data_IF_000931528965
#
_entry.id   IF_000931528965
#
_cell.length_a   1.000
_cell.length_b   1.000
_cell.length_c   1.000
_cell.angle_alpha   90.00
_cell.angle_beta   90.00
_cell.angle_gamma   90.00
#
_symmetry.space_group_name_H-M   'P 1'
#
loop_
_entity.id
_entity.type
_entity.pdbx_description
1 polymer ?
#
# COMPACT_ATOMS: atom_id res chain seq x y z
N UNK A 1 -15.82 -9.56 35.47
CA UNK A 1 -14.51 -8.84 34.63
C UNK A 1 -13.45 -9.50 35.77
N UNK A 2 -12.36 -9.68 35.35
CA UNK A 2 -11.25 -9.66 35.94
C UNK A 2 -10.26 -8.68 35.26
N UNK A 3 -9.55 -7.82 36.32
CA UNK A 3 -8.86 -6.77 35.46
C UNK A 3 -7.46 -7.82 34.86
N UNK A 4 -7.01 -7.83 34.00
CA UNK A 4 -5.88 -8.20 33.44
C UNK A 4 -4.53 -7.39 34.38
N UNK A 5 -3.66 -8.27 34.91
CA UNK A 5 -2.12 -7.91 35.50
C UNK A 5 -1.92 -7.14 34.81
N UNK A 6 -1.26 -6.19 36.25
CA UNK A 6 -0.22 -5.40 35.85
C UNK A 6 1.29 -6.23 35.84
N UNK A 7 1.42 -5.75 34.25
CA UNK A 7 3.10 -6.11 33.88
C UNK A 7 4.12 -5.90 35.43
N UNK A 8 4.05 -7.08 36.57
CA UNK A 8 5.24 -6.82 37.16
C UNK A 8 6.91 -7.39 36.55
N UNK A 9 7.72 -6.57 36.42
CA UNK A 9 9.21 -6.89 36.58
C UNK A 9 9.62 -8.32 35.67
N UNK A 10 9.13 -7.77 34.44
CA UNK A 10 10.53 -8.37 33.60
C UNK A 10 11.81 -7.73 33.92
N UNK A 11 12.39 -8.19 34.52
CA UNK A 11 14.14 -7.37 34.67
C UNK A 11 14.69 -7.29 33.21
N UNK A 12 14.86 -6.11 32.74
CA UNK A 12 15.09 -5.98 31.93
C UNK A 12 16.60 -6.33 31.55
N UNK A 13 17.84 -6.21 32.27
CA UNK A 13 18.84 -6.47 32.67
C UNK A 13 18.87 -8.36 32.05
N UNK A 14 18.13 -8.93 32.04
CA UNK A 14 18.23 -10.30 31.32
C UNK A 14 18.10 -10.58 30.43
N UNK A 15 17.74 -9.78 30.10
CA UNK A 15 17.44 -9.73 27.62
C UNK A 15 19.23 -8.91 27.70
N UNK A 16 19.48 -10.18 26.39
CA UNK A 16 21.07 -9.99 25.28
C UNK A 16 20.63 -8.13 25.36
N UNK A 17 21.70 -7.86 25.17
CA UNK A 17 21.82 -6.01 24.45
C UNK A 17 21.23 -5.94 23.45
N UNK A 18 21.70 -7.07 22.38
CA UNK A 18 21.37 -6.98 21.07
C UNK A 18 19.90 -7.04 20.72
N UNK A 19 18.81 -8.09 21.56
CA UNK A 19 17.56 -7.76 22.02
C UNK A 19 16.63 -6.35 22.25
N UNK A 20 17.53 -5.43 22.98
CA UNK A 20 16.99 -4.64 23.39
C UNK A 20 17.17 -3.53 22.53
N UNK A 21 18.21 -3.53 21.82
CA UNK A 21 18.64 -2.73 20.15
C UNK A 21 17.84 -2.99 19.67
N UNK A 22 17.71 -3.99 18.98
CA UNK A 22 16.66 -4.58 17.82
C UNK A 22 14.88 -4.17 18.55
N UNK A 23 14.77 -4.32 19.92
CA UNK A 23 13.43 -4.03 20.13
C UNK A 23 12.67 -2.26 20.27
N UNK A 24 14.21 -1.57 20.28
CA UNK A 24 14.23 -0.01 20.38
C UNK A 24 13.88 0.27 18.72
N UNK A 25 15.32 -0.44 17.93
CA UNK A 25 14.72 -0.26 16.51
C UNK A 25 13.29 -0.53 15.62
N UNK A 26 13.20 -1.28 16.30
CA UNK A 26 11.76 -2.34 15.26
C UNK A 26 10.54 -1.40 16.25
N UNK A 27 10.49 -0.76 17.24
CA UNK A 27 9.79 0.38 17.89
C UNK A 27 10.08 1.47 17.00
N UNK A 28 11.15 2.12 16.69
CA UNK A 28 11.26 2.83 16.23
C UNK A 28 11.04 3.11 14.60
N UNK A 29 11.02 1.63 13.85
CA UNK A 29 10.50 1.95 12.60
C UNK A 29 8.92 1.63 12.36
N UNK A 30 8.32 1.08 13.71
CA UNK A 30 6.76 1.18 14.01
C UNK A 30 6.28 2.38 13.70
N UNK A 31 7.57 3.55 14.76
CA UNK A 31 6.56 4.65 14.76
C UNK A 31 6.81 5.70 13.53
N UNK A 32 7.82 5.32 12.68
CA UNK A 32 8.04 5.91 11.74
C UNK A 32 7.22 5.55 10.33
N UNK A 33 6.50 4.24 10.42
CA UNK A 33 5.44 3.37 9.59
C UNK A 33 4.18 4.49 10.13
N UNK A 34 4.06 4.96 11.55
CA UNK A 34 2.34 5.21 11.50
C UNK A 34 2.87 6.76 11.53
N UNK A 35 3.38 7.48 11.53
CA UNK A 35 3.84 8.70 11.19
C UNK A 35 3.69 9.11 9.52
N UNK A 36 3.98 7.98 8.66
CA UNK A 36 4.19 8.16 7.19
C UNK A 36 2.82 7.88 6.90
N UNK A 37 2.00 7.14 7.30
CA UNK A 37 0.86 6.39 7.45
C UNK A 37 -0.30 8.17 7.52
N UNK A 38 -0.31 8.39 8.55
CA UNK A 38 -0.82 9.66 8.68
C UNK A 38 -0.59 11.04 8.20
N UNK A 39 1.16 11.50 7.56
CA UNK A 39 1.43 12.43 6.95
C UNK A 39 0.36 12.24 5.08
N UNK A 40 0.66 10.64 5.06
CA UNK A 40 0.03 10.39 4.37
C UNK A 40 -1.80 10.37 3.87
N UNK A 41 -2.13 10.28 5.10
CA UNK A 41 -4.01 10.61 5.10
C UNK A 41 -4.09 11.73 4.78
N UNK A 42 -3.30 12.30 5.82
CA UNK A 42 -3.31 14.08 5.73
C UNK A 42 -3.36 14.78 4.01
N UNK A 43 -2.61 14.16 3.57
CA UNK A 43 -1.90 14.54 2.10
C UNK A 43 -3.38 14.42 1.00
N UNK A 44 -3.80 13.36 1.49
CA UNK A 44 -4.94 12.28 0.48
C UNK A 44 -6.06 13.39 1.17
N UNK A 45 -6.35 13.51 2.17
CA UNK A 45 -7.55 14.35 3.09
C UNK A 45 -7.53 15.85 2.15
N UNK A 46 -6.26 16.72 1.95
CA UNK A 46 -5.75 17.60 1.33
C UNK A 46 -6.23 17.54 -0.28
N UNK A 47 -5.55 16.86 -0.83
CA UNK A 47 -5.93 16.22 -2.04
C UNK A 47 -7.69 16.02 -2.40
N UNK A 48 -8.41 15.42 -1.66
CA UNK A 48 -9.69 15.33 -1.74
C UNK A 48 -10.73 16.46 -1.75
N UNK A 49 -9.96 17.57 -0.48
CA UNK A 49 -10.99 18.55 -0.34
C UNK A 49 -10.30 19.14 -1.62
N UNK A 50 -9.06 20.01 -2.21
CA UNK A 50 -8.93 20.62 -3.36
C UNK A 50 -9.77 19.85 -4.76
N UNK A 51 -9.31 18.65 -5.01
CA UNK A 51 -10.40 18.54 -5.71
C UNK A 51 -11.93 18.72 -6.02
N UNK A 52 -12.39 18.55 -4.78
CA UNK A 52 -13.70 18.99 -4.34
C UNK A 52 -14.25 20.42 -5.10
N UNK A 53 -13.41 21.08 -4.20
CA UNK A 53 -13.07 22.73 -4.74
C UNK A 53 -12.95 22.69 -6.16
N UNK A 54 -12.64 22.17 -6.78
CA UNK A 54 -11.83 22.09 -8.37
C UNK A 54 -13.23 21.31 -9.23
N UNK A 55 -13.63 20.47 -8.58
CA UNK A 55 -14.82 19.55 -9.09
C UNK A 55 -15.91 20.52 -10.01
N UNK A 56 -16.87 20.42 -11.26
CA UNK A 56 -16.86 21.24 -12.14
C UNK A 56 -16.76 22.73 -12.53
N UNK A 57 -15.54 23.11 -12.18
CA UNK A 57 -15.35 24.51 -12.24
C UNK A 57 -14.09 24.25 -13.35
N UNK A 58 -13.52 22.81 -14.16
CA UNK A 58 -12.50 22.79 -15.27
C UNK A 58 -13.45 22.89 -15.97
N UNK A 59 -12.92 23.26 -17.04
CA UNK A 59 -13.35 22.93 -18.96
C UNK A 59 -12.49 21.82 -18.87
N UNK A 60 -13.40 21.34 -20.42
CA UNK A 60 -13.41 20.34 -21.00
C UNK A 60 -11.49 20.27 -21.42
N UNK A 61 -10.48 21.06 -21.78
CA UNK A 61 -9.71 21.44 -21.97
C UNK A 61 -8.09 20.92 -20.69
N UNK A 62 -9.05 21.90 -19.87
CA UNK A 62 -7.91 21.62 -18.51
C UNK A 62 -7.95 20.00 -18.12
N UNK A 63 -9.36 19.16 -17.91
CA UNK A 63 -9.59 17.98 -17.42
C UNK A 63 -8.74 17.42 -18.36
N UNK A 64 -8.80 17.59 -19.96
CA UNK A 64 -7.44 17.03 -20.95
C UNK A 64 -6.10 16.85 -20.44
N UNK A 65 -5.71 18.08 -20.06
CA UNK A 65 -4.21 18.29 -19.80
C UNK A 65 -3.96 17.36 -18.46
N UNK A 66 -4.76 17.90 -17.11
CA UNK A 66 -4.27 16.93 -16.37
C UNK A 66 -4.45 15.47 -16.50
N UNK A 67 -5.15 14.52 -17.28
CA UNK A 67 -5.48 13.15 -17.62
C UNK A 67 -4.00 13.47 -18.22
N UNK A 68 -3.88 14.08 -19.44
CA UNK A 68 -2.73 14.08 -19.87
C UNK A 68 -1.16 13.92 -19.52
N UNK A 69 -1.44 14.89 -18.51
CA UNK A 69 0.05 14.59 -17.14
C UNK A 69 0.07 13.17 -16.24
N UNK A 70 -1.31 13.03 -16.24
CA UNK A 70 -1.51 11.87 -15.21
C UNK A 70 -1.24 10.87 -15.96
N UNK A 71 -1.44 10.86 -17.29
CA UNK A 71 -0.71 9.66 -17.89
C UNK A 71 0.93 9.38 -18.08
N UNK A 72 0.91 10.61 -18.21
CA UNK A 72 2.71 10.84 -17.87
C UNK A 72 3.78 10.30 -16.62
N UNK A 73 2.55 10.82 -15.62
CA UNK A 73 2.89 10.80 -13.92
C UNK A 73 2.92 9.35 -13.67
N UNK A 74 2.17 8.23 -14.36
CA UNK A 74 1.91 7.50 -13.38
C UNK A 74 3.19 6.66 -14.02
N UNK A 75 4.13 6.61 -13.05
CA UNK A 75 5.23 5.95 -13.04
C UNK A 75 4.95 4.65 -13.31
N UNK A 76 5.37 3.89 -14.94
CA UNK A 76 5.36 2.51 -14.65
C UNK A 76 6.12 1.23 -13.83
N UNK A 77 6.68 1.79 -13.21
CA UNK A 77 7.04 0.99 -12.29
C UNK A 77 6.19 0.62 -10.98
N UNK A 78 5.34 1.50 -10.56
CA UNK A 78 4.37 1.60 -9.67
C UNK A 78 3.52 0.56 -10.17
N UNK A 79 3.64 0.23 -11.40
CA UNK A 79 2.64 -0.77 -11.69
C UNK A 79 3.55 -2.18 -11.84
N UNK A 80 4.56 -2.07 -11.59
CA UNK A 80 5.46 -3.42 -11.68
C UNK A 80 4.93 -4.19 -10.07
N UNK A 81 5.04 -5.98 -10.59
CA UNK A 81 4.72 -6.71 -9.73
C UNK A 81 5.68 -6.65 -8.72
N UNK A 82 5.21 -6.63 -7.00
CA UNK A 82 6.60 -6.57 -6.05
C UNK A 82 7.59 -7.59 -6.39
N UNK A 83 7.27 -8.54 -6.99
CA UNK A 83 8.08 -9.81 -6.81
C UNK A 83 8.59 -10.34 -8.47
N UNK A 84 10.10 -10.24 -8.96
CA UNK A 84 10.26 -10.28 -10.38
C UNK A 84 9.49 -11.31 -10.76
N UNK A 85 8.97 -11.16 -12.07
CA UNK A 85 8.57 -12.65 -13.36
C UNK A 85 9.43 -13.84 -12.76
N UNK A 86 10.88 -13.88 -13.17
CA UNK A 86 11.67 -14.89 -12.98
C UNK A 86 11.41 -15.72 -11.61
N UNK A 87 11.26 -15.22 -10.65
CA UNK A 87 11.14 -15.31 -9.03
C UNK A 87 9.89 -16.19 -8.88
N UNK A 88 8.68 -15.27 -9.35
CA UNK A 88 6.98 -15.85 -9.86
C UNK A 88 7.33 -17.44 -10.23
N UNK A 89 8.28 -17.19 -11.53
CA UNK A 89 8.08 -18.62 -12.25
C UNK A 89 8.80 -19.52 -11.39
N UNK A 90 10.06 -19.43 -11.01
CA UNK A 90 10.73 -20.53 -10.42
C UNK A 90 10.09 -21.47 -9.16
N UNK A 91 9.22 -20.28 -8.50
CA UNK A 91 8.29 -20.71 -7.55
C UNK A 91 7.10 -21.71 -8.46
N UNK A 92 6.55 -21.43 -9.04
CA UNK A 92 5.16 -21.54 -9.69
C UNK A 92 5.43 -23.35 -10.77
N UNK A 93 6.81 -23.28 -11.24
CA UNK A 93 6.86 -24.59 -11.63
C UNK A 93 7.52 -25.95 -10.44
N UNK A 94 7.16 -25.44 -9.25
CA UNK A 94 7.52 -26.67 -8.17
C UNK A 94 5.67 -26.60 -7.77
N UNK A 95 5.73 -28.33 -7.35
CA UNK A 95 4.87 -28.67 -6.82
C UNK A 95 3.97 -27.49 -5.25
N UNK A 96 2.91 -27.06 -5.32
CA UNK A 96 2.42 -26.43 -4.53
C UNK A 96 2.63 -26.92 -2.86
N UNK A 97 2.74 -28.52 -2.68
CA UNK A 97 3.07 -29.05 -1.27
C UNK A 97 4.35 -28.74 -1.17
N UNK A 98 5.15 -28.45 -2.12
CA UNK A 98 6.86 -28.30 -1.52
C UNK A 98 7.15 -26.93 -1.65
N UNK A 99 6.30 -25.81 -1.56
CA UNK A 99 6.45 -24.36 -1.31
C UNK A 99 6.59 -24.31 -0.17
N UNK A 100 7.84 -23.46 0.27
CA UNK A 100 8.09 -23.00 1.14
C UNK A 100 7.42 -21.90 1.73
N UNK A 101 7.01 -21.50 3.23
CA UNK A 101 6.13 -20.72 3.88
C UNK A 101 6.44 -19.19 3.20
N UNK A 102 7.66 -18.70 3.07
CA UNK A 102 7.71 -17.34 2.50
C UNK A 102 7.63 -17.33 0.68
N UNK A 103 7.22 -18.66 -0.04
CA UNK A 103 7.08 -19.10 -1.44
C UNK A 103 5.73 -18.62 -1.62
N UNK A 104 4.91 -19.14 -0.89
CA UNK A 104 3.36 -19.06 -0.70
C UNK A 104 3.26 -17.68 -0.44
N UNK A 105 3.43 -17.23 0.80
CA UNK A 105 3.28 -15.56 0.76
C UNK A 105 3.89 -15.33 0.11
N UNK A 106 4.66 -15.05 -0.77
CA UNK A 106 4.82 -14.01 -1.82
C UNK A 106 4.02 -14.20 -2.82
N UNK A 107 3.68 -15.70 -3.37
CA UNK A 107 2.44 -15.94 -4.41
C UNK A 107 1.50 -15.16 -4.39
N UNK A 108 0.88 -15.43 -2.88
CA UNK A 108 -0.04 -14.37 -1.81
C UNK A 108 -0.26 -13.17 -2.24
N UNK A 109 0.86 -12.55 -2.32
CA UNK A 109 0.94 -11.28 -2.00
C UNK A 109 0.96 -10.51 -3.41
N UNK A 110 1.61 -11.07 -4.32
CA UNK A 110 0.94 -10.71 -5.52
C UNK A 110 0.31 -10.64 -6.72
N UNK A 111 -0.61 -12.10 -5.80
CA UNK A 111 -2.17 -12.26 -6.39
C UNK A 111 -2.83 -11.57 -6.15
N UNK A 112 -2.79 -11.10 -4.74
CA UNK A 112 -3.36 -9.59 -3.99
C UNK A 112 -3.07 -8.38 -5.04
N UNK A 113 -1.83 -7.91 -5.36
CA UNK A 113 -1.62 -7.02 -5.61
C UNK A 113 -2.16 -7.19 -7.14
N UNK A 114 -1.99 -8.09 -8.16
CA UNK A 114 -2.90 -7.90 -9.40
C UNK A 114 -4.34 -7.45 -9.10
N UNK A 115 -5.16 -8.35 -8.11
CA UNK A 115 -6.20 -7.71 -8.14
C UNK A 115 -6.78 -6.42 -7.51
N UNK A 116 -6.11 -5.71 -6.61
CA UNK A 116 -5.89 -4.25 -6.10
C UNK A 116 -5.63 -3.35 -7.74
N UNK A 117 -4.41 -3.73 -8.38
CA UNK A 117 -4.32 -2.67 -9.12
C UNK A 117 -4.83 -2.95 -10.34
N UNK A 118 -5.69 -4.79 -10.83
CA UNK A 118 -7.17 -4.36 -11.31
C UNK A 118 -8.58 -3.42 -11.15
N UNK A 119 -8.52 -3.64 -10.07
CA UNK A 119 -9.25 -2.89 -9.52
C UNK A 119 -9.38 -1.67 -9.49
N UNK A 120 -8.08 -1.16 -9.32
CA UNK A 120 -8.09 0.80 -9.42
C UNK A 120 -8.05 0.86 -11.00
N UNK A 121 -7.34 0.30 -11.69
CA UNK A 121 -7.26 0.23 -13.35
C UNK A 121 -8.65 0.43 -13.90
N UNK A 122 -9.91 -0.42 -13.72
CA UNK A 122 -11.20 -0.40 -13.84
C UNK A 122 -11.78 0.58 -13.41
N UNK A 123 -12.18 1.39 -12.35
CA UNK A 123 -12.10 1.80 -11.18
C UNK A 123 -12.15 3.43 -11.62
N UNK A 124 -10.85 3.66 -12.45
CA UNK A 124 -9.66 4.66 -12.94
C UNK A 124 -10.30 5.37 -14.26
N UNK A 125 -11.15 4.07 -15.28
CA UNK A 125 -11.41 4.62 -16.42
C UNK A 125 -13.30 4.76 -16.74
N UNK A 126 -13.85 4.19 -15.51
CA UNK A 126 -14.87 4.23 -15.06
C UNK A 126 -15.57 5.33 -14.46
N UNK A 127 -14.69 6.65 -14.51
CA UNK A 127 -15.26 8.01 -13.82
C UNK A 127 -15.50 8.68 -14.71
N UNK A 128 -15.58 8.70 -16.02
CA UNK A 128 -15.62 9.84 -17.13
C UNK A 128 -16.91 9.86 -17.55
N UNK A 129 -17.41 8.61 -17.67
CA UNK A 129 -18.82 8.35 -18.25
C UNK A 129 -20.08 8.07 -17.38
N UNK A 130 -20.34 9.63 -16.64
CA UNK A 130 -21.55 10.06 -15.97
C UNK A 130 -21.75 11.02 -15.85
N UNK A 131 -22.34 11.78 -16.90
CA UNK A 131 -23.32 13.02 -17.20
C UNK A 131 -23.60 13.19 -18.60
N UNK A 132 -24.14 11.95 -19.47
CA UNK A 132 -25.52 12.28 -20.33
C UNK A 132 -26.78 13.11 -19.62
N UNK A 133 -26.81 14.32 -19.57
CA UNK A 133 -28.01 15.36 -19.13
C UNK A 133 -29.00 15.40 -20.26
N UNK A 134 -29.69 14.20 -19.97
CA UNK A 134 -30.96 14.14 -21.08
C UNK A 134 -31.94 15.71 -21.01
#
# INVERSE_FOLDING_TARGET
MKPYGDTQDTDLSSIPSEFRENYRFLSELINCRDKNDSAANELEHLGQKRFCEVRGKLNRRQIKILNDYLKQSIDTELLFAPVPAELEASIRIKKRSTWLPWEAEAIRKIERWRKDVFFIINNWNGGISTSKIS
#
